data_IF_628464163939
#
_entry.id   IF_628464163939
#
_cell.length_a   1.000
_cell.length_b   1.000
_cell.length_c   1.000
_cell.angle_alpha   90.00
_cell.angle_beta   90.00
_cell.angle_gamma   90.00
#
_symmetry.space_group_name_H-M   'P 1'
#
loop_
_entity.id
_entity.type
_entity.pdbx_description
1 polymer ?
#
# COMPACT_ATOMS: atom_id res chain seq x y z
N UNK A 1 3.89 7.75 -15.16
CA UNK A 1 4.62 6.80 -14.47
C UNK A 1 6.05 7.06 -14.22
N UNK A 2 7.09 7.81 -14.34
CA UNK A 2 8.33 7.87 -14.25
C UNK A 2 8.50 9.16 -13.12
N UNK A 3 7.25 10.01 -13.15
CA UNK A 3 7.44 11.39 -12.30
C UNK A 3 7.02 10.63 -11.03
N UNK A 4 5.55 9.57 -10.94
CA UNK A 4 5.23 8.90 -9.28
C UNK A 4 6.36 8.55 -8.76
N UNK A 5 6.85 7.42 -9.55
CA UNK A 5 8.43 6.57 -9.13
C UNK A 5 8.96 7.37 -8.51
N UNK A 6 9.52 8.85 -9.01
CA UNK A 6 10.61 9.44 -8.26
C UNK A 6 9.81 10.84 -7.43
N UNK A 7 8.66 10.65 -7.06
CA UNK A 7 7.88 10.90 -5.39
C UNK A 7 7.98 10.31 -5.16
N UNK A 8 7.64 8.79 -4.98
CA UNK A 8 7.76 7.91 -3.61
C UNK A 8 8.52 7.57 -3.73
N UNK A 9 9.78 7.49 -4.44
CA UNK A 9 11.52 7.32 -3.98
C UNK A 9 11.55 8.58 -2.61
N UNK A 10 11.21 9.88 -3.09
CA UNK A 10 10.92 11.31 -2.23
C UNK A 10 10.70 11.06 -0.75
N UNK A 11 9.68 10.64 -0.95
CA UNK A 11 8.57 10.44 -0.27
C UNK A 11 9.26 9.52 0.79
N UNK A 12 9.68 7.80 0.37
CA UNK A 12 9.97 7.11 1.04
C UNK A 12 11.35 7.15 2.53
N UNK A 13 12.20 8.36 1.11
CA UNK A 13 13.24 8.84 2.20
C UNK A 13 12.60 9.93 3.34
N UNK A 14 11.80 10.65 2.98
CA UNK A 14 11.55 11.31 4.56
C UNK A 14 10.54 10.49 5.17
N UNK A 15 10.14 9.37 4.72
CA UNK A 15 9.21 8.23 6.20
C UNK A 15 9.85 7.48 6.27
N UNK A 16 11.68 7.38 5.96
CA UNK A 16 12.29 6.17 6.60
C UNK A 16 12.76 7.14 8.20
N UNK A 17 12.76 5.61 8.86
CA UNK A 17 12.93 5.42 10.22
C UNK A 17 14.20 6.38 10.51
N UNK A 18 14.54 7.54 11.18
CA UNK A 18 15.74 8.12 11.27
C UNK A 18 15.72 9.34 10.96
N UNK A 19 15.45 9.56 9.75
CA UNK A 19 15.28 10.57 8.65
C UNK A 19 14.82 11.77 9.15
N UNK A 20 13.77 11.58 10.19
CA UNK A 20 13.29 12.89 10.98
C UNK A 20 13.62 12.69 12.20
N UNK A 21 14.21 13.48 13.13
CA UNK A 21 14.22 13.65 14.41
C UNK A 21 13.15 13.23 15.00
N UNK A 22 12.95 12.32 16.88
CA UNK A 22 12.05 11.81 17.17
C UNK A 22 10.69 13.32 18.01
N UNK A 23 10.31 14.49 17.05
CA UNK A 23 9.99 15.42 17.67
C UNK A 23 8.66 14.99 18.34
N UNK A 24 8.06 14.00 18.23
CA UNK A 24 6.79 13.58 18.80
C UNK A 24 6.57 13.08 20.27
N UNK A 25 8.08 12.62 20.39
CA UNK A 25 8.55 12.43 21.58
C UNK A 25 8.93 13.20 22.59
N UNK A 26 10.10 13.90 21.82
CA UNK A 26 10.34 15.19 22.19
C UNK A 26 10.58 16.46 21.73
N UNK A 27 9.35 17.19 22.07
CA UNK A 27 8.51 18.58 21.38
C UNK A 27 9.90 19.52 21.93
N UNK A 28 10.81 19.67 22.56
CA UNK A 28 12.20 20.70 22.19
C UNK A 28 12.36 20.21 21.14
N UNK A 29 12.88 19.53 20.62
CA UNK A 29 13.53 19.56 19.39
C UNK A 29 13.21 20.15 18.03
N UNK A 30 11.91 20.29 18.16
CA UNK A 30 11.34 21.60 16.79
C UNK A 30 12.10 23.14 17.64
N UNK A 31 12.70 23.43 18.63
CA UNK A 31 12.94 24.54 19.24
C UNK A 31 14.88 25.04 18.33
N UNK A 32 15.35 23.32 18.02
CA UNK A 32 16.60 23.17 17.20
C UNK A 32 16.08 23.38 15.61
N UNK A 33 17.33 24.41 15.15
CA UNK A 33 16.88 24.50 13.76
C UNK A 33 17.04 23.55 12.87
N UNK A 34 16.49 23.32 11.74
CA UNK A 34 16.76 22.31 10.80
C UNK A 34 18.03 21.75 10.56
N UNK A 35 18.21 22.42 10.20
CA UNK A 35 19.84 22.69 9.45
C UNK A 35 21.19 21.81 10.09
N UNK A 36 20.68 21.31 11.68
CA UNK A 36 21.04 20.17 12.50
C UNK A 36 20.71 19.07 12.19
N UNK A 37 19.51 18.66 12.03
CA UNK A 37 18.74 17.54 11.35
C UNK A 37 18.69 17.36 10.19
N UNK A 38 19.02 18.07 9.08
CA UNK A 38 19.31 17.25 7.54
C UNK A 38 17.83 17.78 6.65
N UNK A 39 17.74 18.98 7.36
CA UNK A 39 16.65 20.40 6.52
C UNK A 39 15.66 19.08 6.80
N UNK A 40 14.86 18.57 7.62
CA UNK A 40 13.17 17.32 7.63
C UNK A 40 12.49 18.43 7.64
N UNK A 41 12.16 19.51 7.97
CA UNK A 41 10.93 20.08 7.47
C UNK A 41 10.70 20.68 6.30
N UNK A 42 12.01 21.14 5.93
CA UNK A 42 11.97 21.85 4.38
C UNK A 42 11.77 20.20 3.45
N UNK A 43 12.47 19.23 3.46
CA UNK A 43 12.32 17.74 2.38
C UNK A 43 11.22 17.71 2.74
N UNK A 44 10.23 17.27 3.90
CA UNK A 44 9.18 17.22 3.90
C UNK A 44 7.87 17.93 2.95
N UNK A 45 8.17 19.33 3.15
CA UNK A 45 7.54 20.47 2.37
C UNK A 45 7.64 20.18 1.40
N UNK A 46 8.91 20.11 0.74
CA UNK A 46 9.08 19.59 -0.95
C UNK A 46 8.12 18.78 -1.32
N UNK A 47 8.24 17.23 -0.45
CA UNK A 47 7.87 15.75 -1.22
C UNK A 47 6.11 16.60 -1.43
N UNK A 48 5.76 17.46 0.05
CA UNK A 48 4.36 17.68 -0.13
C UNK A 48 3.83 18.28 -1.11
N UNK A 49 4.29 19.29 -1.74
CA UNK A 49 4.23 20.30 -2.40
C UNK A 49 4.27 19.59 -3.91
N UNK A 50 4.98 18.80 -4.08
CA UNK A 50 5.40 17.59 -5.56
C UNK A 50 3.96 17.06 -5.33
N UNK A 51 3.64 16.24 -4.14
CA UNK A 51 2.49 15.90 -4.23
C UNK A 51 1.26 16.51 -4.96
N UNK A 52 1.56 17.40 -4.16
CA UNK A 52 0.19 18.45 -4.33
C UNK A 52 -0.39 18.41 -5.47
N UNK A 53 1.27 18.99 -6.74
CA UNK A 53 0.99 19.34 -7.55
C UNK A 53 0.85 17.82 -9.03
N UNK A 54 1.45 16.58 -8.71
CA UNK A 54 1.05 15.25 -9.32
C UNK A 54 -0.23 14.81 -9.22
N UNK A 55 -0.70 15.13 -8.25
CA UNK A 55 -1.93 15.13 -7.75
C UNK A 55 -2.98 15.19 -8.48
N UNK A 56 -2.54 16.72 -8.70
CA UNK A 56 -3.78 17.91 -9.41
C UNK A 56 -3.50 17.41 -10.75
N UNK A 57 -2.21 17.23 -10.88
CA UNK A 57 -2.22 17.05 -12.67
C UNK A 57 -3.05 15.78 -13.16
N UNK A 58 -2.92 14.35 -12.26
CA UNK A 58 -3.68 13.07 -12.26
C UNK A 58 -5.05 13.71 -12.29
N UNK A 59 -5.86 14.59 -12.05
CA UNK A 59 -7.17 14.68 -11.53
C UNK A 59 -7.50 15.15 -12.52
N UNK A 60 -6.84 16.41 -13.38
CA UNK A 60 -7.34 16.85 -14.18
C UNK A 60 -6.88 16.37 -15.80
N UNK A 61 -6.27 15.23 -15.62
CA UNK A 61 -6.23 14.00 -17.10
C UNK A 61 -7.29 13.30 -16.30
N UNK A 62 -8.05 12.99 -15.57
CA UNK A 62 -9.74 12.64 -15.60
C UNK A 62 -10.27 13.43 -16.19
N UNK A 63 -10.51 14.90 -15.32
CA UNK A 63 -11.44 15.94 -16.32
C UNK A 63 -11.50 15.84 -17.66
N UNK A 64 -10.35 15.77 -18.32
CA UNK A 64 -9.73 15.75 -19.72
C UNK A 64 -10.33 14.86 -20.19
N UNK A 65 -10.01 13.43 -19.91
CA UNK A 65 -10.73 12.30 -20.13
C UNK A 65 -11.95 12.59 -20.37
N UNK A 66 -12.97 12.43 -19.38
CA UNK A 66 -14.26 12.67 -19.20
C UNK A 66 -14.80 13.29 -20.42
N UNK A 67 -14.06 14.82 -20.52
CA UNK A 67 -14.87 15.36 -21.72
C UNK A 67 -14.70 15.14 -23.08
N UNK A 68 -13.90 14.30 -23.24
CA UNK A 68 -13.72 13.68 -24.83
C UNK A 68 -14.37 12.46 -24.65
N UNK A 69 -13.98 11.68 -24.01
CA UNK A 69 -14.24 9.84 -24.19
C UNK A 69 -15.20 9.93 -22.86
N UNK A 70 -15.84 10.47 -22.14
CA UNK A 70 -17.03 10.72 -21.03
C UNK A 70 -16.33 9.35 -20.31
N UNK A 71 -17.62 9.38 -19.35
CA UNK A 71 -17.21 8.37 -17.99
C UNK A 71 -16.94 6.49 -18.52
N UNK A 72 -15.85 6.66 -17.91
CA UNK A 72 -15.18 5.15 -17.81
C UNK A 72 -15.12 4.25 -16.87
N UNK A 73 -15.97 4.36 -15.38
CA UNK A 73 -16.27 3.77 -14.43
C UNK A 73 -15.07 3.87 -14.03
N UNK A 74 -13.98 4.96 -13.82
CA UNK A 74 -12.85 4.44 -13.05
C UNK A 74 -13.62 5.09 -11.72
N UNK A 75 -12.79 4.41 -10.42
CA UNK A 75 -13.30 5.64 -9.12
C UNK A 75 -12.92 6.88 -9.46
N UNK A 76 -12.56 7.03 -10.09
CA UNK A 76 -12.59 8.79 -9.97
C UNK A 76 -13.87 9.50 -10.42
N UNK A 77 -13.98 8.82 -11.50
CA UNK A 77 -15.27 8.78 -12.17
C UNK A 77 -16.53 8.78 -11.19
N UNK A 78 -16.71 7.52 -10.77
CA UNK A 78 -17.72 7.26 -10.04
C UNK A 78 -18.02 8.47 -8.87
N UNK A 79 -16.75 8.83 -8.15
CA UNK A 79 -16.53 9.94 -7.30
C UNK A 79 -16.89 11.17 -7.67
N UNK A 80 -16.25 11.58 -9.12
CA UNK A 80 -16.73 12.75 -9.29
C UNK A 80 -18.82 12.84 -10.42
N UNK A 81 -19.60 11.72 -9.81
CA UNK A 81 -20.75 11.61 -10.04
C UNK A 81 -21.56 11.67 -9.08
N UNK A 82 -20.85 11.69 -7.89
CA UNK A 82 -21.63 11.96 -6.78
C UNK A 82 -21.67 13.02 -6.07
N UNK A 83 -21.93 14.26 -6.56
CA UNK A 83 -22.49 15.62 -6.13
C UNK A 83 -22.63 15.81 -4.59
N UNK A 84 -23.14 14.80 -3.95
CA UNK A 84 -23.69 15.27 -2.66
C UNK A 84 -22.28 15.01 -1.64
N UNK A 85 -21.24 14.43 -1.89
CA UNK A 85 -20.26 14.56 -0.65
C UNK A 85 -19.76 15.63 -0.93
N UNK A 86 -20.04 16.41 -1.50
CA UNK A 86 -19.58 18.15 -1.76
C UNK A 86 -17.73 17.97 -1.06
N UNK A 87 -16.80 17.11 -2.04
CA UNK A 87 -15.66 17.24 -1.96
C UNK A 87 -15.15 18.09 -2.45
N UNK A 88 -14.10 19.16 -1.98
CA UNK A 88 -13.23 19.95 -2.49
C UNK A 88 -12.25 18.79 -3.40
N UNK A 89 -11.80 20.34 -4.24
CA UNK A 89 -10.59 19.68 -5.51
C UNK A 89 -9.80 19.24 -4.51
N UNK A 90 -9.05 19.84 -3.68
CA UNK A 90 -7.81 19.21 -3.18
C UNK A 90 -8.33 17.71 -2.54
N UNK A 91 -9.27 17.54 -2.18
CA UNK A 91 -9.86 15.46 -1.48
C UNK A 91 -9.93 15.22 -2.53
N UNK A 92 -10.35 15.42 -3.58
CA UNK A 92 -10.52 14.46 -4.92
C UNK A 92 -9.27 14.44 -5.43
N UNK A 93 -8.55 14.87 -5.65
CA UNK A 93 -7.36 14.84 -6.15
C UNK A 93 -6.11 13.93 -5.36
N UNK A 94 -6.45 14.32 -3.99
CA UNK A 94 -5.71 13.43 -3.05
C UNK A 94 -6.01 12.04 -2.78
N UNK A 95 -7.56 12.45 -2.70
CA UNK A 95 -8.33 10.51 -2.88
C UNK A 95 -7.54 9.54 -3.96
N UNK A 96 -7.93 10.11 -5.13
CA UNK A 96 -7.22 9.42 -6.52
C UNK A 96 -5.65 9.46 -6.33
N UNK A 97 -4.68 10.13 -5.73
CA UNK A 97 -3.44 10.07 -5.79
C UNK A 97 -3.36 9.20 -4.56
N UNK A 98 -3.59 9.24 -3.63
CA UNK A 98 -3.18 7.80 -2.28
C UNK A 98 -3.61 6.41 -3.07
N UNK A 99 -4.78 6.17 -3.50
CA UNK A 99 -5.60 5.05 -4.43
C UNK A 99 -3.75 4.41 -5.46
N UNK A 100 -3.45 5.66 -6.27
CA UNK A 100 -2.48 5.45 -7.04
C UNK A 100 -1.53 4.67 -6.22
N UNK A 101 -1.09 6.01 -5.46
CA UNK A 101 0.77 5.15 -4.22
C UNK A 101 0.10 3.82 -3.69
N UNK A 102 -0.81 3.94 -3.15
CA UNK A 102 -1.05 2.56 -2.11
C UNK A 102 -1.27 0.83 -3.44
N UNK A 103 -1.52 1.97 -4.72
CA UNK A 103 -1.45 0.24 -5.44
C UNK A 103 -0.74 -0.12 -6.36
N UNK A 104 0.24 0.73 -6.37
CA UNK A 104 1.14 0.82 -7.70
C UNK A 104 2.41 0.31 -7.02
N UNK A 105 2.79 0.16 -6.00
CA UNK A 105 4.07 -0.61 -5.30
C UNK A 105 4.13 -2.00 -4.64
N UNK A 106 2.84 -2.16 -3.63
CA UNK A 106 2.51 -2.54 -2.69
C UNK A 106 2.11 -4.49 -3.57
N UNK A 107 1.45 -4.36 -4.35
CA UNK A 107 1.24 -5.48 -5.45
C UNK A 107 2.45 -6.20 -5.94
N UNK A 108 3.33 -4.86 -5.89
CA UNK A 108 4.64 -5.23 -7.34
C UNK A 108 5.49 -5.90 -6.48
N UNK A 109 5.59 -5.83 -5.12
CA UNK A 109 6.12 -6.05 -3.79
C UNK A 109 6.18 -7.18 -3.73
N UNK A 110 5.24 -7.74 -3.65
CA UNK A 110 4.53 -8.92 -2.83
C UNK A 110 4.45 -10.01 -4.53
N UNK A 111 4.14 -9.29 -5.18
CA UNK A 111 4.57 -10.51 -6.60
C UNK A 111 6.51 -10.67 -6.84
N UNK A 112 7.06 -10.02 -6.36
CA UNK A 112 8.25 -10.35 -6.63
C UNK A 112 9.32 -10.95 -5.32
N UNK A 113 8.44 -10.56 -4.28
CA UNK A 113 8.66 -11.81 -3.38
C UNK A 113 8.26 -12.99 -3.29
N UNK A 114 7.16 -13.13 -3.80
CA UNK A 114 6.57 -14.76 -4.24
C UNK A 114 7.58 -15.40 -5.23
N UNK A 115 7.97 -14.53 -6.61
CA UNK A 115 8.42 -14.88 -7.16
C UNK A 115 10.24 -15.44 -6.64
N UNK A 116 11.16 -14.53 -5.74
CA UNK A 116 11.74 -14.65 -4.97
C UNK A 116 12.11 -16.09 -3.83
N UNK A 117 10.40 -15.97 -3.28
CA UNK A 117 10.28 -17.21 -3.11
C UNK A 117 10.31 -18.92 -3.48
N UNK A 118 9.62 -18.51 -4.77
CA UNK A 118 9.63 -19.77 -5.79
C UNK A 118 11.17 -20.17 -6.33
N UNK A 119 12.37 -19.06 -6.57
CA UNK A 119 13.33 -19.48 -7.11
C UNK A 119 14.54 -20.30 -5.76
N UNK A 120 13.75 -19.46 -4.53
CA UNK A 120 14.96 -20.16 -3.17
C UNK A 120 14.32 -21.70 -2.72
N UNK A 121 12.94 -21.87 -3.29
CA UNK A 121 12.39 -23.07 -2.95
C UNK A 121 11.60 -23.87 -4.25
N UNK A 122 11.67 -24.27 -5.24
CA UNK A 122 11.13 -24.68 -6.14
C UNK A 122 10.89 -25.96 -5.72
N UNK A 123 10.45 -26.52 -4.52
CA UNK A 123 9.62 -27.62 -4.70
C UNK A 123 8.39 -27.44 -4.43
N UNK A 124 8.38 -26.24 -3.25
CA UNK A 124 7.09 -25.11 -2.97
C UNK A 124 6.31 -24.82 -4.36
N UNK A 125 7.08 -24.51 -5.57
CA UNK A 125 6.46 -24.23 -6.32
C UNK A 125 6.00 -25.16 -7.33
N UNK A 126 6.75 -26.75 -7.45
CA UNK A 126 6.17 -27.86 -8.45
C UNK A 126 5.07 -27.95 -7.48
N UNK A 127 4.95 -28.06 -5.91
CA UNK A 127 3.59 -28.82 -5.22
C UNK A 127 2.42 -27.57 -5.56
N UNK A 128 2.74 -26.74 -5.45
CA UNK A 128 1.46 -25.19 -6.32
C UNK A 128 1.28 -25.52 -7.48
N UNK A 129 1.83 -26.05 -8.42
CA UNK A 129 1.91 -26.02 -9.86
C UNK A 129 0.69 -26.93 -10.14
N UNK A 130 1.34 -28.37 -9.24
CA UNK A 130 0.95 -29.64 -8.37
C UNK A 130 -0.88 -28.96 -8.84
N UNK A 131 -1.20 -28.86 -8.18
CA UNK A 131 -2.17 -28.55 -7.60
C UNK A 131 -3.39 -27.82 -8.16
N UNK A 132 -2.61 -26.33 -9.18
CA UNK A 132 -3.27 -25.88 -10.23
C UNK A 132 -3.95 -26.98 -10.98
N UNK A 133 -2.90 -27.95 -11.44
CA UNK A 133 -2.95 -28.16 -12.79
C UNK A 133 -4.21 -29.64 -12.69
N UNK A 134 -4.10 -30.19 -11.46
CA UNK A 134 -5.39 -31.29 -10.60
C UNK A 134 -6.54 -30.41 -10.49
N UNK A 135 -6.43 -29.37 -10.29
CA UNK A 135 -8.04 -28.39 -10.07
C UNK A 135 -8.56 -28.19 -11.66
N UNK A 136 -7.83 -27.55 -12.12
CA UNK A 136 -8.05 -26.40 -12.94
C UNK A 136 -7.76 -27.15 -14.50
N UNK A 137 -6.57 -27.42 -14.34
CA UNK A 137 -5.92 -27.99 -15.66
C UNK A 137 -4.79 -26.88 -16.71
N UNK A 138 -5.60 -27.03 -17.71
CA UNK A 138 -4.56 -26.43 -18.67
C UNK A 138 -5.30 -25.44 -19.76
N UNK A 139 -6.86 -25.45 -19.17
CA UNK A 139 -7.80 -25.11 -20.35
C UNK A 139 -8.15 -23.57 -19.86
N UNK A 140 -7.86 -23.17 -18.74
CA UNK A 140 -7.40 -21.59 -18.50
C UNK A 140 -6.75 -21.42 -17.42
N UNK A 141 -7.09 -20.00 -17.25
CA UNK A 141 -6.34 -19.12 -15.69
C UNK A 141 -7.11 -19.77 -14.88
N UNK A 142 -6.60 -19.35 -13.31
CA UNK A 142 -7.31 -19.48 -12.45
C UNK A 142 -7.87 -18.34 -12.03
N UNK A 143 -9.37 -18.56 -11.57
CA UNK A 143 -10.28 -17.50 -11.24
C UNK A 143 -10.34 -17.06 -9.48
N UNK A 144 -11.00 -16.41 -9.18
CA UNK A 144 -11.56 -15.98 -7.78
C UNK A 144 -12.47 -17.10 -7.11
N UNK A 145 -13.35 -17.61 -7.52
CA UNK A 145 -14.16 -19.20 -7.19
C UNK A 145 -13.28 -19.75 -7.17
N UNK A 146 -12.38 -20.74 -7.45
CA UNK A 146 -11.46 -21.49 -7.31
C UNK A 146 -10.44 -21.69 -6.13
N UNK A 147 -10.28 -19.98 -5.54
CA UNK A 147 -9.86 -20.09 -4.49
C UNK A 147 -9.71 -21.02 -3.32
N UNK A 148 -10.89 -21.59 -2.79
CA UNK A 148 -11.31 -22.58 -1.72
C UNK A 148 -10.92 -23.64 -2.57
N UNK A 149 -10.76 -24.52 -3.48
CA UNK A 149 -10.41 -25.34 -4.16
C UNK A 149 -8.75 -25.62 -4.70
N UNK A 150 -7.96 -24.27 -3.88
CA UNK A 150 -6.19 -24.12 -3.93
C UNK A 150 -6.08 -24.09 -3.05
N UNK A 151 -5.81 -24.45 -1.65
CA UNK A 151 -5.41 -24.77 0.10
C UNK A 151 -4.10 -24.84 -0.06
N UNK A 152 -3.40 -25.25 -1.30
CA UNK A 152 -1.79 -25.32 -0.71
C UNK A 152 -1.16 -23.59 -1.65
N UNK A 153 -1.99 -23.33 -2.92
CA UNK A 153 -1.67 -22.07 -3.52
C UNK A 153 -1.97 -20.53 -2.65
N UNK A 154 -3.05 -21.02 -1.94
CA UNK A 154 -3.64 -19.93 -1.05
C UNK A 154 -2.39 -19.88 0.58
N UNK A 155 -2.18 -20.78 0.69
CA UNK A 155 -1.27 -21.30 2.18
C UNK A 155 0.42 -20.69 1.47
N UNK A 156 0.84 -21.24 0.88
CA UNK A 156 1.69 -20.19 -0.49
C UNK A 156 2.16 -18.86 -0.68
N UNK A 157 0.76 -18.35 -1.30
CA UNK A 157 0.96 -16.71 -0.83
C UNK A 157 0.56 -15.71 0.28
N UNK A 158 0.17 -16.38 1.08
CA UNK A 158 -0.16 -16.15 2.53
C UNK A 158 1.75 -16.25 3.90
N UNK A 159 2.37 -17.47 2.97
CA UNK A 159 3.19 -17.38 3.73
C UNK A 159 4.51 -16.44 2.97
N UNK A 160 4.40 -15.96 1.66
CA UNK A 160 4.71 -15.21 0.67
C UNK A 160 4.98 -13.55 1.27
N UNK A 161 3.57 -13.76 1.83
CA UNK A 161 3.71 -12.10 2.80
C UNK A 161 3.73 -12.33 3.88
N UNK A 162 3.68 -13.29 4.65
CA UNK A 162 4.51 -13.54 6.16
C UNK A 162 6.00 -13.33 5.83
N UNK A 163 6.58 -13.80 5.08
CA UNK A 163 8.21 -13.86 5.08
C UNK A 163 8.43 -12.55 4.40
N UNK A 164 8.01 -11.82 3.63
CA UNK A 164 8.12 -10.74 3.06
C UNK A 164 6.90 -9.31 3.30
N UNK A 165 6.85 -9.28 4.26
CA UNK A 165 5.96 -8.05 3.68
C UNK A 165 6.58 -7.01 4.11
N UNK A 166 5.14 -6.25 3.04
CA UNK A 166 5.78 -4.47 2.37
C UNK A 166 5.92 -4.22 3.28
N UNK A 167 5.04 -3.77 4.24
CA UNK A 167 5.66 -2.52 5.30
C UNK A 167 5.52 -3.29 7.05
N UNK A 168 6.69 -3.92 7.11
CA UNK A 168 6.70 -4.58 8.23
C UNK A 168 6.81 -4.29 9.48
N UNK A 169 7.13 -2.53 9.90
CA UNK A 169 6.86 -2.09 10.60
C UNK A 169 5.15 -1.38 11.09
N UNK A 170 4.63 -1.52 10.14
CA UNK A 170 3.45 -0.85 9.93
C UNK A 170 3.36 0.76 9.91
N UNK A 171 2.38 1.31 10.02
CA UNK A 171 2.47 3.09 10.36
C UNK A 171 2.21 3.11 11.66
N UNK A 172 3.02 3.74 12.26
CA UNK A 172 2.56 4.28 13.99
C UNK A 172 1.36 5.08 13.88
N UNK A 173 0.75 4.11 15.24
CA UNK A 173 -0.91 4.51 15.55
C UNK A 173 -0.90 4.95 16.92
N UNK A 174 -1.61 5.75 16.93
CA UNK A 174 -2.01 6.41 18.49
C UNK A 174 -3.45 6.25 18.57
N UNK A 175 -3.85 5.72 19.91
CA UNK A 175 -5.54 5.88 20.25
C UNK A 175 -6.01 6.85 20.42
N UNK A 176 -6.42 7.60 19.65
CA UNK A 176 -7.40 9.16 20.08
C UNK A 176 -8.51 9.14 21.03
N UNK A 177 -8.34 8.43 21.75
CA UNK A 177 -9.61 8.19 22.93
C UNK A 177 -8.65 7.32 24.01
N UNK A 178 -8.33 7.78 25.39
CA UNK A 178 -7.62 6.53 26.47
C UNK A 178 -7.98 5.83 27.12
N UNK A 179 -9.24 5.20 26.29
CA UNK A 179 -9.71 4.00 26.74
C UNK A 179 -8.87 3.06 26.55
N UNK A 180 -8.04 2.36 27.08
CA UNK A 180 -7.74 1.15 27.00
C UNK A 180 -8.47 0.15 26.73
N UNK A 181 -9.20 0.16 24.96
CA UNK A 181 -9.66 -1.62 24.73
C UNK A 181 -8.16 -2.65 25.00
N UNK A 182 -8.49 -3.24 26.02
CA UNK A 182 -7.59 -4.78 26.34
C UNK A 182 -8.11 -5.48 25.16
N UNK A 183 -6.95 -5.53 23.89
CA UNK A 183 -6.61 -6.27 23.04
C UNK A 183 -6.61 -7.17 23.50
N UNK A 184 -7.05 -8.44 24.12
CA UNK A 184 -7.31 -9.51 24.07
C UNK A 184 -5.92 -10.18 23.01
N UNK A 185 -4.69 -9.93 23.33
CA UNK A 185 -3.52 -10.24 22.88
C UNK A 185 -3.61 -11.84 22.48
N UNK A 186 -3.79 -12.52 23.68
CA UNK A 186 -3.84 -13.83 23.31
C UNK A 186 -5.12 -14.70 22.53
N UNK A 187 -6.19 -14.17 21.60
CA UNK A 187 -7.30 -14.36 20.39
C UNK A 187 -6.39 -13.77 19.50
N UNK A 188 -5.43 -13.19 19.07
CA UNK A 188 -4.88 -12.61 18.26
C UNK A 188 -3.84 -14.21 18.09
N UNK A 189 -3.20 -13.68 18.70
CA UNK A 189 -1.68 -15.04 18.92
C UNK A 189 -2.72 -16.45 19.07
N UNK A 190 -3.76 -16.40 19.23
CA UNK A 190 -4.44 -18.09 18.65
C UNK A 190 -4.65 -18.14 17.63
N UNK A 191 -5.68 -16.90 16.96
CA UNK A 191 -5.47 -17.28 15.20
C UNK A 191 -4.60 -17.17 14.73
N UNK A 192 -3.29 -16.29 15.06
CA UNK A 192 -1.96 -16.70 14.57
C UNK A 192 -1.31 -18.71 14.64
N UNK A 193 -1.63 -18.83 15.89
CA UNK A 193 -1.26 -20.06 15.51
C UNK A 193 -1.79 -21.19 15.50
N UNK A 194 -2.81 -20.98 14.67
CA UNK A 194 -3.92 -22.03 13.97
C UNK A 194 -3.30 -22.12 12.46
N UNK A 195 -2.63 -21.02 12.22
CA UNK A 195 -2.12 -20.87 10.68
C UNK A 195 -0.93 -21.59 10.36
N UNK A 196 -0.10 -21.79 11.75
CA UNK A 196 1.36 -21.60 11.35
C UNK A 196 1.62 -23.42 12.44
N UNK A 197 0.61 -24.45 12.67
CA UNK A 197 1.07 -25.64 12.52
C UNK A 197 0.77 -26.69 11.57
#
# INVERSE_FOLDING_TARGET
MTKLYALMENWSEVMETGSTPPVDIFPFLHWIPEQFFGMWVSRAKDVGKEMNELYAEYLDLVIQRRKIEGNKESFLDKVLDQDKLGFTRHQLYFLGGVLMEGGSDTSSSIIIAFIHAMTKWPEIQKRAQKEIDAVIGDDRTPIWSDYENLPYVAATVKEAMRWRPVVPMVFPHVLAEGKSSYFKAHSLLQEFAHVFV
#
